data_IF_359582514801
#
_entry.id   IF_359582514801
#
_cell.length_a   1.000
_cell.length_b   1.000
_cell.length_c   1.000
_cell.angle_alpha   90.00
_cell.angle_beta   90.00
_cell.angle_gamma   90.00
#
_symmetry.space_group_name_H-M   'P 1'
#
loop_
_entity.id
_entity.type
_entity.pdbx_description
1 polymer ?
#
# COMPACT_ATOMS: atom_id res chain seq x y z
N UNK A 1 -38.60 6.29 2.09
CA UNK A 1 -38.72 5.66 0.31
C UNK A 1 -37.14 5.82 0.02
N UNK A 2 -36.22 4.74 0.21
CA UNK A 2 -34.75 4.45 0.05
C UNK A 2 -34.59 4.89 -1.80
N UNK A 3 -33.36 5.84 -1.65
CA UNK A 3 -32.53 6.30 -2.85
C UNK A 3 -32.51 4.79 -4.42
N UNK A 4 -32.91 3.39 -3.98
CA UNK A 4 -33.21 2.52 -4.74
C UNK A 4 -34.54 2.87 -5.82
N UNK A 5 -35.38 3.25 -5.73
CA UNK A 5 -37.16 3.48 -5.64
C UNK A 5 -36.85 4.67 -6.51
N UNK A 6 -36.13 5.13 -6.46
CA UNK A 6 -36.21 6.68 -7.27
C UNK A 6 -35.39 6.40 -8.51
N UNK A 7 -34.94 5.51 -8.76
CA UNK A 7 -33.88 5.11 -9.76
C UNK A 7 -34.20 3.70 -11.24
N UNK A 8 -35.27 3.73 -9.82
CA UNK A 8 -35.83 2.43 -10.75
C UNK A 8 -37.13 2.77 -11.47
N UNK A 9 -37.87 3.97 -10.81
CA UNK A 9 -38.73 5.01 -11.34
C UNK A 9 -38.37 5.68 -12.70
N UNK A 10 -37.22 6.21 -12.77
CA UNK A 10 -36.12 6.80 -13.37
C UNK A 10 -36.17 6.56 -14.77
N UNK A 11 -35.91 4.92 -13.87
CA UNK A 11 -35.53 3.98 -15.47
C UNK A 11 -36.61 3.17 -16.16
N UNK A 12 -37.64 3.10 -15.66
CA UNK A 12 -39.16 2.75 -16.16
C UNK A 12 -39.66 3.72 -17.26
N UNK A 13 -39.52 4.87 -17.02
CA UNK A 13 -40.29 6.23 -18.28
C UNK A 13 -38.77 5.69 -19.47
N UNK A 14 -37.90 4.92 -19.68
CA UNK A 14 -37.44 5.40 -20.46
C UNK A 14 -37.58 3.66 -21.32
N UNK A 15 -38.38 2.89 -21.38
CA UNK A 15 -39.33 1.81 -21.94
C UNK A 15 -40.21 2.62 -22.68
N UNK A 16 -39.39 2.20 -24.34
CA UNK A 16 -40.30 3.05 -25.44
C UNK A 16 -41.66 2.16 -25.59
N UNK A 17 -42.57 2.91 -25.12
CA UNK A 17 -44.20 2.51 -25.18
C UNK A 17 -44.14 2.29 -26.47
N UNK A 18 -45.24 0.79 -26.62
CA UNK A 18 -45.72 0.37 -28.13
C UNK A 18 -46.94 1.64 -28.56
N UNK A 19 -47.15 1.32 -29.86
CA UNK A 19 -48.45 2.40 -30.43
C UNK A 19 -49.66 1.93 -29.29
N UNK A 20 -49.88 1.27 -28.98
CA UNK A 20 -51.01 1.03 -27.35
C UNK A 20 -50.73 1.29 -26.07
N UNK A 21 -49.83 1.82 -25.66
CA UNK A 21 -48.47 2.53 -24.73
C UNK A 21 -48.45 1.63 -23.22
N UNK A 22 -48.42 0.23 -23.47
CA UNK A 22 -48.45 -1.05 -22.93
C UNK A 22 -47.10 -1.86 -23.17
N UNK A 23 -46.16 -1.92 -22.39
CA UNK A 23 -44.71 -2.23 -22.45
C UNK A 23 -45.54 -4.47 -22.83
N UNK A 24 -44.67 -4.57 -23.73
CA UNK A 24 -45.05 -6.24 -23.55
C UNK A 24 -44.33 -7.02 -22.58
N UNK A 25 -45.43 -8.32 -22.10
CA UNK A 25 -44.81 -8.97 -21.12
C UNK A 25 -43.08 -9.29 -21.31
N UNK A 26 -42.74 -9.92 -22.88
CA UNK A 26 -41.67 -10.00 -22.86
C UNK A 26 -40.30 -9.05 -22.71
N UNK A 27 -40.63 -8.12 -23.14
CA UNK A 27 -39.87 -6.47 -22.68
C UNK A 27 -39.86 -6.38 -20.77
N UNK A 28 -40.94 -6.46 -19.79
CA UNK A 28 -40.93 -6.28 -18.95
C UNK A 28 -40.08 -7.43 -18.20
N UNK A 29 -40.00 -8.77 -19.06
CA UNK A 29 -39.27 -9.91 -18.18
C UNK A 29 -37.58 -9.77 -18.55
N UNK A 30 -37.43 -9.30 -19.83
CA UNK A 30 -35.93 -8.89 -20.13
C UNK A 30 -35.51 -7.69 -19.76
N UNK A 31 -36.36 -6.84 -19.25
CA UNK A 31 -35.94 -5.55 -18.40
C UNK A 31 -35.47 -6.03 -16.93
N UNK A 32 -36.35 -6.75 -16.92
CA UNK A 32 -36.01 -7.24 -14.59
C UNK A 32 -34.63 -8.47 -15.13
N UNK A 33 -34.27 -8.85 -15.91
CA UNK A 33 -33.39 -9.59 -15.80
C UNK A 33 -31.99 -8.94 -16.05
N UNK A 34 -32.49 -7.67 -16.88
CA UNK A 34 -30.86 -7.20 -17.21
C UNK A 34 -30.56 -6.27 -15.86
N UNK A 35 -31.97 -5.62 -15.03
CA UNK A 35 -31.72 -4.95 -14.23
C UNK A 35 -31.01 -5.52 -12.91
N UNK A 36 -31.18 -6.98 -12.70
CA UNK A 36 -30.79 -8.31 -11.68
C UNK A 36 -29.19 -8.31 -11.93
N UNK A 37 -29.41 -8.82 -13.16
CA UNK A 37 -27.83 -8.59 -13.98
C UNK A 37 -26.74 -7.13 -13.24
N UNK A 38 -27.02 -6.33 -13.80
CA UNK A 38 -26.42 -4.86 -13.57
C UNK A 38 -26.48 -4.62 -12.00
N UNK A 39 -27.54 -5.58 -10.97
CA UNK A 39 -27.13 -5.21 -9.55
C UNK A 39 -26.56 -5.96 -8.67
N UNK A 40 -26.70 -7.23 -9.48
CA UNK A 40 -25.58 -8.61 -9.41
C UNK A 40 -24.03 -7.94 -9.31
N UNK A 41 -23.79 -7.39 -10.70
CA UNK A 41 -22.18 -6.96 -10.86
C UNK A 41 -22.12 -5.69 -10.62
N UNK A 42 -22.83 -4.61 -10.29
CA UNK A 42 -22.34 -3.58 -9.26
C UNK A 42 -21.98 -4.48 -7.62
N UNK A 43 -23.04 -5.37 -6.80
CA UNK A 43 -22.60 -5.87 -5.99
C UNK A 43 -21.35 -6.82 -5.55
N UNK A 44 -20.59 -6.86 -6.86
CA UNK A 44 -20.34 -8.18 -6.97
C UNK A 44 -18.26 -7.07 -6.85
N UNK A 45 -18.70 -6.06 -7.91
CA UNK A 45 -17.84 -4.92 -7.79
C UNK A 45 -17.66 -4.36 -7.05
N UNK A 46 -18.38 -4.10 -6.15
CA UNK A 46 -18.21 -3.20 -4.77
C UNK A 46 -17.52 -4.48 -3.17
N UNK A 47 -17.88 -5.61 -3.27
CA UNK A 47 -17.10 -6.53 -2.66
C UNK A 47 -15.54 -6.69 -2.88
N UNK A 48 -15.40 -6.61 -4.46
CA UNK A 48 -14.33 -6.62 -5.10
C UNK A 48 -13.05 -5.93 -4.49
N UNK A 49 -13.63 -4.19 -4.38
CA UNK A 49 -13.16 -3.33 -4.09
C UNK A 49 -12.88 -2.57 -2.71
N UNK A 50 -13.69 -3.33 -1.88
CA UNK A 50 -13.61 -3.68 -0.12
C UNK A 50 -12.46 -4.52 -0.38
N UNK A 51 -12.79 -5.90 -0.60
CA UNK A 51 -11.41 -6.84 -0.61
C UNK A 51 -9.87 -6.27 -1.09
N UNK A 52 -9.81 -6.01 -2.43
CA UNK A 52 -8.70 -4.70 -2.94
C UNK A 52 -8.27 -3.80 -1.45
N UNK A 53 -9.09 -3.15 -1.05
CA UNK A 53 -8.61 -1.88 -0.25
C UNK A 53 -8.28 -2.59 1.05
N UNK A 54 -9.09 -3.29 1.54
CA UNK A 54 -8.50 -4.25 2.22
C UNK A 54 -6.83 -4.64 2.11
N UNK A 55 -6.81 -5.39 1.26
CA UNK A 55 -5.32 -5.83 1.24
C UNK A 55 -4.33 -4.95 1.24
N UNK A 56 -4.54 -3.33 0.86
CA UNK A 56 -3.70 -2.44 0.61
C UNK A 56 -3.40 -1.97 1.71
N UNK A 57 -4.57 -1.76 2.57
CA UNK A 57 -4.27 -1.36 3.78
C UNK A 57 -3.44 -2.17 4.71
N UNK A 58 -3.97 -3.16 4.18
CA UNK A 58 -2.81 -5.05 5.18
C UNK A 58 -1.28 -4.49 4.80
N UNK A 59 -1.27 -4.28 3.85
CA UNK A 59 0.40 -4.00 3.30
C UNK A 59 0.92 -2.76 3.75
N UNK A 60 0.03 -1.73 4.17
CA UNK A 60 0.73 -0.46 4.48
C UNK A 60 0.98 -0.90 6.12
N UNK A 61 -0.29 -1.10 6.67
CA UNK A 61 0.76 -1.11 7.74
C UNK A 61 1.35 -2.03 8.64
N UNK A 62 1.50 -3.51 7.61
CA UNK A 62 2.88 -4.36 7.99
C UNK A 62 3.99 -3.84 7.32
N UNK A 63 4.00 -3.07 6.65
CA UNK A 63 5.36 -1.95 6.10
C UNK A 63 5.95 -1.33 7.16
N UNK A 64 4.64 -0.50 7.61
CA UNK A 64 4.74 0.44 8.67
C UNK A 64 5.24 -0.39 10.14
N UNK A 65 4.75 -1.21 10.21
CA UNK A 65 5.26 -2.49 11.69
C UNK A 65 6.89 -2.64 11.58
N UNK A 66 6.54 -3.16 10.53
CA UNK A 66 7.88 -3.75 9.88
C UNK A 66 9.32 -2.77 10.03
N UNK A 67 9.12 -1.45 9.36
CA UNK A 67 9.81 -0.19 9.61
C UNK A 67 10.23 -0.14 11.47
N UNK A 68 8.82 0.16 12.02
CA UNK A 68 8.94 0.52 12.82
C UNK A 68 9.83 -0.24 14.41
N UNK A 69 9.20 -1.41 14.14
CA UNK A 69 9.80 -2.51 14.91
C UNK A 69 11.06 -3.73 14.44
N UNK A 70 10.71 -3.82 13.51
CA UNK A 70 11.99 -4.80 13.53
C UNK A 70 13.15 -4.12 12.69
N UNK A 71 12.67 -3.51 11.56
CA UNK A 71 13.95 -2.47 11.53
C UNK A 71 14.72 -1.55 12.32
N UNK A 72 13.98 -0.97 12.93
CA UNK A 72 14.54 -0.03 14.55
C UNK A 72 15.27 -0.75 15.26
N UNK A 73 15.02 -2.18 15.82
CA UNK A 73 15.30 -3.00 16.40
C UNK A 73 16.86 -3.85 15.99
N UNK A 74 17.26 -4.22 14.48
CA UNK A 74 18.24 -4.56 14.13
C UNK A 74 19.34 -3.25 14.04
N UNK A 75 18.61 -2.05 13.80
CA UNK A 75 19.47 -1.00 13.55
C UNK A 75 20.40 -0.27 15.18
N UNK A 76 19.36 -0.90 16.16
CA UNK A 76 19.40 -0.31 17.04
C UNK A 76 20.67 -1.17 17.89
N UNK A 77 20.91 -2.42 17.63
CA UNK A 77 21.58 -3.49 18.02
C UNK A 77 22.92 -3.90 17.37
N UNK A 78 23.06 -3.82 16.09
CA UNK A 78 24.19 -3.68 15.06
C UNK A 78 24.26 -2.46 14.89
N UNK A 79 25.47 -2.16 15.63
CA UNK A 79 26.56 -1.04 15.57
C UNK A 79 26.80 -0.59 14.43
N UNK A 80 25.86 0.27 13.38
CA UNK A 80 26.41 0.48 11.95
C UNK A 80 27.63 0.64 11.33
N UNK A 81 28.70 1.80 12.49
CA UNK A 81 29.69 2.35 11.98
C UNK A 81 30.71 1.00 12.12
N UNK A 82 30.63 -0.22 12.72
CA UNK A 82 31.59 -1.09 12.49
C UNK A 82 31.99 -2.00 11.85
N UNK A 83 30.93 -2.19 10.78
CA UNK A 83 30.88 -3.05 9.26
C UNK A 83 30.90 -2.88 8.24
N UNK A 84 31.51 -2.78 7.54
CA UNK A 84 31.48 -2.75 6.00
C UNK A 84 30.19 -2.62 5.27
N UNK A 85 30.14 -2.17 4.67
CA UNK A 85 28.81 -2.25 3.67
C UNK A 85 27.29 -2.23 4.90
N UNK A 86 27.32 -1.97 5.95
CA UNK A 86 26.63 -1.88 6.71
C UNK A 86 24.85 -1.00 6.36
N UNK A 87 25.19 0.35 5.67
CA UNK A 87 24.07 0.50 5.30
C UNK A 87 23.49 0.47 3.79
N UNK A 88 24.41 -0.42 3.10
CA UNK A 88 23.75 -1.39 2.11
C UNK A 88 23.10 -2.45 2.21
N UNK A 89 23.31 -2.86 3.19
CA UNK A 89 22.86 -4.22 3.71
C UNK A 89 21.51 -3.96 4.63
N UNK A 90 21.06 -2.76 5.40
CA UNK A 90 20.54 -2.11 5.81
C UNK A 90 18.94 -1.46 4.83
N UNK A 91 19.93 -0.93 3.65
CA UNK A 91 18.54 -0.80 2.46
C UNK A 91 18.45 -1.99 2.18
N UNK A 92 18.73 -2.85 2.08
CA UNK A 92 18.25 -4.62 1.46
C UNK A 92 17.55 -4.91 2.47
N UNK A 93 17.76 -4.78 3.56
CA UNK A 93 16.73 -5.04 4.66
C UNK A 93 15.56 -4.74 4.67
N UNK A 94 15.23 -3.45 4.49
CA UNK A 94 14.15 -2.43 4.72
C UNK A 94 13.07 -2.59 3.13
N UNK A 95 13.36 -3.73 2.27
CA UNK A 95 12.80 -4.55 1.13
C UNK A 95 12.61 -5.76 1.12
N UNK A 96 13.31 -6.52 1.90
CA UNK A 96 13.26 -7.74 2.18
C UNK A 96 11.99 -8.53 2.33
N UNK A 97 11.01 -8.05 3.24
CA UNK A 97 9.72 -8.67 3.53
C UNK A 97 8.66 -8.49 2.09
N UNK A 98 9.46 -7.02 1.25
CA UNK A 98 8.26 -6.95 -0.43
C UNK A 98 8.87 -7.39 -1.41
N UNK A 99 10.13 -7.74 -1.49
CA UNK A 99 10.93 -8.60 -2.72
C UNK A 99 10.08 -9.86 -2.67
N UNK A 100 10.19 -10.77 -1.50
CA UNK A 100 8.92 -12.38 -1.59
C UNK A 100 7.71 -12.00 -2.79
N UNK A 101 7.15 -10.75 -2.72
CA UNK A 101 5.86 -10.00 -3.26
C UNK A 101 6.07 -9.84 -4.59
N UNK A 102 6.91 -9.44 -5.20
CA UNK A 102 7.45 -8.92 -6.35
C UNK A 102 7.78 -10.19 -7.17
N UNK A 103 8.41 -11.08 -6.49
CA UNK A 103 8.84 -12.52 -7.03
C UNK A 103 7.58 -13.40 -7.39
N UNK A 104 6.79 -13.30 -6.24
CA UNK A 104 5.28 -13.99 -6.21
C UNK A 104 4.61 -13.24 -7.27
N UNK A 105 4.93 -11.65 -7.61
CA UNK A 105 3.81 -11.21 -8.74
C UNK A 105 4.72 -9.88 -8.85
N UNK A 106 5.35 -10.44 -9.91
CA UNK A 106 6.47 -9.10 -11.07
C UNK A 106 5.22 -7.87 -10.98
N UNK A 107 4.37 -7.97 -11.59
CA UNK A 107 3.69 -7.16 -12.38
C UNK A 107 3.56 -6.08 -11.21
N UNK A 108 3.72 -6.21 -9.91
CA UNK A 108 3.72 -5.36 -8.68
C UNK A 108 4.77 -4.65 -8.40
N UNK A 109 6.21 -4.66 -8.81
CA UNK A 109 7.05 -4.30 -7.94
C UNK A 109 7.55 -2.39 -7.80
N UNK A 110 6.34 -1.82 -7.86
CA UNK A 110 6.55 -0.32 -7.62
C UNK A 110 5.71 -0.39 -6.17
N UNK A 111 4.52 -1.57 -5.84
CA UNK A 111 4.22 -1.66 -4.60
C UNK A 111 5.44 -2.13 -3.29
N UNK A 112 6.70 -2.82 -4.15
CA UNK A 112 7.74 -3.49 -3.22
C UNK A 112 8.24 -2.08 -2.83
N UNK A 113 8.49 -1.15 -3.69
CA UNK A 113 9.40 0.29 -3.89
C UNK A 113 8.86 1.27 -3.40
N UNK A 114 7.13 1.00 -3.16
CA UNK A 114 6.82 2.46 -2.67
C UNK A 114 6.70 1.36 -0.73
N UNK A 115 6.85 0.32 -0.39
CA UNK A 115 6.57 -0.40 0.79
C UNK A 115 7.85 -0.37 1.30
N UNK A 116 8.99 -0.75 0.79
CA UNK A 116 10.44 -0.87 1.36
C UNK A 116 10.68 0.63 1.93
N UNK A 117 10.11 1.90 0.97
CA UNK A 117 10.79 3.49 1.44
C UNK A 117 9.80 3.43 2.46
N UNK A 118 8.47 3.53 2.86
CA UNK A 118 7.78 3.18 4.03
C UNK A 118 8.33 2.85 4.65
N UNK A 119 8.97 1.71 4.48
CA UNK A 119 9.83 0.72 5.94
C UNK A 119 11.02 1.44 6.62
N UNK A 120 11.55 2.15 5.35
CA UNK A 120 13.32 2.92 5.84
C UNK A 120 12.71 4.07 6.08
N UNK A 121 11.91 5.17 6.12
CA UNK A 121 10.95 6.36 6.55
C UNK A 121 10.41 5.85 8.27
N UNK A 122 9.93 5.19 8.18
CA UNK A 122 9.81 4.25 9.99
C UNK A 122 11.08 4.29 10.54
N UNK A 123 12.09 4.01 10.05
CA UNK A 123 13.26 3.78 10.74
C UNK A 123 13.76 4.99 10.97
N UNK A 124 13.98 6.03 10.13
CA UNK A 124 14.80 7.21 10.46
C UNK A 124 13.71 8.20 11.22
N UNK A 125 12.46 8.32 11.43
CA UNK A 125 11.28 8.93 12.12
C UNK A 125 11.35 8.37 13.33
N UNK A 126 11.73 6.73 13.41
CA UNK A 126 11.09 5.87 15.06
C UNK A 126 12.46 5.70 15.68
N UNK A 127 13.82 5.91 15.21
CA UNK A 127 14.71 5.37 15.40
C UNK A 127 14.93 5.95 16.78
N UNK A 128 15.00 7.19 16.91
CA UNK A 128 15.60 7.33 18.53
C UNK A 128 14.51 7.08 19.48
N UNK A 129 13.05 7.69 18.98
CA UNK A 129 12.07 6.69 20.46
C UNK A 129 12.18 5.09 20.30
N UNK A 130 12.22 4.36 19.76
CA UNK A 130 12.77 3.43 19.62
C UNK A 130 14.16 2.99 20.45
N UNK A 131 15.20 3.60 20.04
CA UNK A 131 16.35 3.33 20.96
C UNK A 131 16.24 3.70 22.34
N UNK A 132 15.45 5.06 22.27
CA UNK A 132 15.08 5.10 24.16
C UNK A 132 14.15 4.35 24.66
N UNK A 133 13.18 3.79 24.20
CA UNK A 133 12.15 2.42 24.73
C UNK A 133 13.39 1.10 24.45
N UNK A 134 14.31 1.00 23.93
CA UNK A 134 15.02 0.04 24.55
C UNK A 134 16.04 -0.25 25.42
N UNK A 135 16.27 1.11 26.38
CA UNK A 135 16.92 1.64 27.81
C UNK A 135 18.20 2.06 27.62
N UNK A 136 18.63 2.83 25.90
CA UNK A 136 19.71 3.34 25.36
C UNK A 136 19.69 4.74 25.92
N UNK A 137 20.77 5.38 26.80
CA UNK A 137 20.65 7.31 26.58
C UNK A 137 20.58 7.64 25.94
N UNK A 138 19.68 8.38 25.65
CA UNK A 138 19.16 8.90 24.40
C UNK A 138 18.37 10.34 24.27
N UNK A 139 18.81 11.41 23.86
CA UNK A 139 18.33 12.86 23.54
C UNK A 139 17.84 12.46 22.30
N UNK A 140 16.69 13.00 22.84
CA UNK A 140 15.33 12.86 21.87
C UNK A 140 15.16 13.99 20.92
N UNK A 141 15.45 15.17 21.83
CA UNK A 141 15.05 16.27 21.70
C UNK A 141 16.35 16.74 20.58
N UNK A 142 17.51 16.40 20.73
CA UNK A 142 18.85 16.30 20.28
C UNK A 142 18.45 15.68 18.63
N UNK A 143 17.83 14.26 18.79
CA UNK A 143 17.94 13.55 17.73
C UNK A 143 17.26 14.22 16.55
N UNK A 144 15.87 14.48 17.22
CA UNK A 144 14.98 15.09 16.43
C UNK A 144 15.01 16.50 16.07
N UNK A 145 16.14 17.27 16.60
CA UNK A 145 16.77 18.48 15.86
C UNK A 145 17.58 18.26 14.31
N UNK A 146 18.30 17.09 15.33
CA UNK A 146 19.43 16.68 13.84
C UNK A 146 19.07 16.24 12.34
N UNK A 147 17.50 15.03 13.02
CA UNK A 147 17.05 14.49 11.79
C UNK A 147 16.09 15.24 11.34
N UNK A 148 15.21 16.29 11.73
CA UNK A 148 14.39 17.23 11.48
C UNK A 148 14.18 18.76 10.71
N UNK A 149 15.34 19.24 12.06
CA UNK A 149 15.70 20.60 11.20
C UNK A 149 17.08 20.76 10.88
N UNK A 150 17.58 21.16 9.35
CA UNK A 150 18.40 21.15 8.38
C UNK A 150 19.37 22.22 9.05
N UNK A 151 20.44 21.47 9.83
CA UNK A 151 21.98 21.70 10.18
C UNK A 151 23.10 21.52 9.04
N UNK A 152 24.29 22.04 9.43
CA UNK A 152 25.24 21.80 8.73
C UNK A 152 26.30 20.87 9.99
N UNK A 153 25.19 20.14 11.02
CA UNK A 153 26.47 19.30 11.76
C UNK A 153 26.18 18.13 11.18
N UNK A 154 27.63 17.37 11.29
CA UNK A 154 27.72 15.97 10.93
C UNK A 154 26.89 14.90 11.60
N UNK A 155 26.91 13.93 11.45
CA UNK A 155 25.61 13.03 12.15
C UNK A 155 26.05 11.56 12.03
N UNK A 156 26.56 11.20 10.89
CA UNK A 156 26.89 10.00 11.30
C UNK A 156 27.71 9.80 9.45
N UNK A 157 28.59 8.31 9.11
CA UNK A 157 29.39 8.47 8.33
C UNK A 157 28.01 6.87 7.74
N UNK A 158 27.45 7.08 6.15
CA UNK A 158 26.73 6.32 5.70
C UNK A 158 27.94 5.12 4.82
N UNK A 159 28.16 4.21 5.74
CA UNK A 159 29.12 3.13 4.89
C UNK A 159 28.19 2.35 4.51
N UNK A 160 28.49 1.88 2.82
CA UNK A 160 28.00 1.44 1.76
C UNK A 160 28.97 0.22 1.26
N UNK A 161 30.35 0.28 1.93
CA UNK A 161 31.44 -0.61 2.12
C UNK A 161 32.31 -0.14 1.58
N UNK A 162 32.65 -0.23 -0.07
CA UNK A 162 33.82 0.78 -0.22
C UNK A 162 33.81 2.06 -0.26
N UNK A 163 32.71 3.06 0.26
CA UNK A 163 32.56 3.90 0.08
C UNK A 163 31.67 4.68 1.02
N UNK A 164 32.34 5.91 1.81
CA UNK A 164 31.59 5.97 3.16
C UNK A 164 31.39 7.61 2.55
N UNK A 165 29.97 8.23 2.90
CA UNK A 165 29.26 9.59 2.74
C UNK A 165 28.97 9.98 4.09
N UNK A 166 29.80 11.06 4.29
CA UNK A 166 29.19 12.01 5.47
C UNK A 166 27.93 12.33 5.37
N UNK A 167 27.20 12.06 6.71
CA UNK A 167 25.97 12.35 6.22
C UNK A 167 25.95 13.84 7.56
N UNK A 168 25.26 14.92 6.95
CA UNK A 168 24.63 15.74 7.41
C UNK A 168 23.41 15.98 7.94
N UNK A 169 22.80 16.91 8.44
CA UNK A 169 21.50 17.46 9.00
C UNK A 169 20.80 17.90 7.95
N UNK A 170 20.89 18.71 7.19
CA UNK A 170 20.42 18.99 6.12
C UNK A 170 20.18 17.98 5.17
N UNK A 171 21.10 16.99 5.23
CA UNK A 171 20.71 15.34 3.92
C UNK A 171 19.60 14.80 4.81
N UNK A 172 20.03 15.06 6.10
CA UNK A 172 18.72 13.70 6.45
C UNK A 172 17.71 14.47 6.36
N UNK A 173 17.60 15.45 6.86
CA UNK A 173 16.18 16.77 6.75
C UNK A 173 15.69 16.52 5.23
N UNK A 174 16.34 16.47 4.23
CA UNK A 174 16.26 16.87 3.02
C UNK A 174 15.41 15.46 2.54
N UNK A 175 16.13 14.14 2.86
CA UNK A 175 16.04 13.02 2.84
C UNK A 175 14.22 12.67 3.21
N UNK A 176 13.88 12.64 4.49
CA UNK A 176 13.08 12.62 5.33
C UNK A 176 11.72 13.26 4.49
N UNK A 177 12.07 14.40 4.04
CA UNK A 177 10.85 15.42 3.79
C UNK A 177 10.53 15.23 2.15
N UNK A 178 11.80 14.38 1.44
CA UNK A 178 11.23 14.34 -0.25
C UNK A 178 11.03 12.81 0.00
N UNK A 179 11.26 12.01 0.72
CA UNK A 179 10.76 10.30 0.42
C UNK A 179 9.43 10.20 1.13
N UNK A 180 8.76 11.24 1.84
CA UNK A 180 7.37 11.24 2.17
C UNK A 180 6.28 11.59 0.63
N UNK A 181 6.51 13.00 0.13
CA UNK A 181 5.94 13.10 -1.09
C UNK A 181 6.16 11.39 -2.17
N UNK A 182 7.23 11.56 -2.35
CA UNK A 182 7.68 10.65 -3.25
C UNK A 182 6.64 8.81 -2.94
N UNK A 183 6.98 8.64 -1.76
CA UNK A 183 5.79 7.12 -0.97
C UNK A 183 4.82 7.85 -1.54
N UNK A 184 4.11 8.87 -1.30
CA UNK A 184 2.68 8.82 -1.19
C UNK A 184 2.27 8.62 -2.61
N UNK A 185 3.25 9.53 -3.35
CA UNK A 185 2.71 9.64 -4.79
C UNK A 185 3.09 8.19 -5.70
N UNK A 186 4.12 7.02 -5.27
CA UNK A 186 4.41 6.02 -5.86
C UNK A 186 2.96 5.00 -5.46
N UNK A 187 2.85 4.99 -3.84
CA UNK A 187 1.73 3.92 -3.39
C UNK A 187 0.39 4.57 -3.83
N UNK A 188 0.26 5.77 -4.77
CA UNK A 188 -0.99 6.31 -4.92
C UNK A 188 -1.38 5.71 -6.54
N UNK A 189 -0.31 5.68 -6.88
CA UNK A 189 0.11 5.69 -8.66
C UNK A 189 0.06 3.90 -8.69
N UNK A 190 0.13 3.28 -7.78
CA UNK A 190 0.10 1.70 -8.21
C UNK A 190 -0.93 1.92 -7.60
N UNK A 191 -1.63 1.98 -6.24
CA UNK A 191 -2.99 1.75 -6.01
C UNK A 191 -4.14 2.28 -7.35
N UNK A 192 -3.85 3.07 -8.05
CA UNK A 192 -4.97 3.56 -9.03
C UNK A 192 -4.39 2.39 -10.23
N UNK A 193 -3.33 1.94 -10.55
CA UNK A 193 -2.91 0.67 -11.41
C UNK A 193 -3.34 -0.47 -11.18
N UNK A 194 -3.18 -1.33 -10.09
CA UNK A 194 -3.68 -2.55 -9.49
C UNK A 194 -5.41 -2.39 -8.99
N UNK A 195 -5.88 -1.52 -8.81
CA UNK A 195 -7.92 -1.23 -8.65
C UNK A 195 -7.86 -1.92 -9.92
N UNK A 196 -7.67 -0.93 -11.26
CA UNK A 196 -7.83 -1.21 -12.28
C UNK A 196 -7.79 -2.78 -12.76
N UNK A 197 -6.62 -3.07 -13.10
CA UNK A 197 -6.37 -4.52 -13.19
C UNK A 197 -6.94 -5.59 -12.47
N UNK A 198 -7.23 -5.32 -11.11
CA UNK A 198 -8.27 -6.82 -10.15
C UNK A 198 -9.67 -6.29 -10.94
N UNK A 199 -9.76 -4.77 -11.15
CA UNK A 199 -11.34 -4.67 -11.88
C UNK A 199 -11.59 -5.28 -12.89
N UNK A 200 -10.33 -5.33 -14.01
CA UNK A 200 -10.58 -5.91 -15.63
C UNK A 200 -10.34 -7.80 -15.60
N UNK A 201 -10.47 -8.31 -14.43
CA UNK A 201 -10.46 -9.74 -14.62
C UNK A 201 -11.98 -10.31 -14.79
N UNK A 202 -11.65 -10.86 -15.19
CA UNK A 202 -13.35 -11.68 -15.75
C UNK A 202 -13.94 -12.59 -14.47
N UNK A 203 -14.88 -12.12 -13.91
CA UNK A 203 -15.01 -12.86 -12.42
C UNK A 203 -15.57 -14.06 -12.64
N UNK A 204 -16.09 -15.09 -13.89
CA UNK A 204 -15.85 -16.25 -13.64
C UNK A 204 -14.20 -16.97 -13.29
N UNK A 205 -13.53 -16.67 -13.22
CA UNK A 205 -12.18 -16.82 -12.79
C UNK A 205 -11.56 -16.72 -11.17
N UNK A 206 -12.84 -16.09 -11.15
CA UNK A 206 -12.54 -15.17 -9.69
C UNK A 206 -13.58 -16.43 -8.47
N UNK A 207 -14.40 -16.82 -9.17
CA UNK A 207 -15.27 -17.80 -8.57
C UNK A 207 -14.63 -19.24 -8.20
N UNK A 208 -13.81 -19.61 -9.37
CA UNK A 208 -12.92 -21.00 -9.03
C UNK A 208 -11.74 -20.50 -8.32
N UNK A 209 -10.97 -19.63 -7.99
CA UNK A 209 -10.16 -19.05 -7.41
C UNK A 209 -9.88 -18.70 -5.52
N UNK A 210 -10.93 -18.70 -5.58
CA UNK A 210 -11.25 -18.85 -4.15
C UNK A 210 -11.28 -19.97 -3.26
N UNK A 211 -12.23 -21.02 -3.84
CA UNK A 211 -11.98 -22.38 -3.31
C UNK A 211 -10.80 -23.15 -3.37
N UNK A 212 -9.80 -22.86 -4.41
CA UNK A 212 -8.76 -23.92 -4.73
C UNK A 212 -7.42 -23.56 -3.80
N UNK A 213 -7.41 -22.36 -3.50
CA UNK A 213 -6.25 -21.58 -2.87
C UNK A 213 -6.32 -22.29 -1.06
N UNK A 214 -7.70 -22.44 -0.87
CA UNK A 214 -8.18 -22.95 0.50
C UNK A 214 -7.98 -24.67 1.02
N UNK A 215 -8.37 -25.28 -0.16
CA UNK A 215 -8.69 -27.09 -0.77
C UNK A 215 -7.25 -27.98 -0.63
N UNK A 216 -6.24 -27.17 -0.70
CA UNK A 216 -4.76 -27.57 -1.18
C UNK A 216 -3.39 -27.73 -0.11
N UNK A 217 -3.63 -26.95 1.12
CA UNK A 217 -2.42 -26.91 2.34
C UNK A 217 -3.86 -27.09 3.63
N UNK A 218 -4.07 -28.40 3.77
CA UNK A 218 -4.40 -28.58 4.76
C UNK A 218 -3.71 -30.49 4.74
#
# INVERSE_FOLDING_TARGET
>A
MGRKNVRFFKRLKKLRFSKTGRPTQVAIKKWVTDYEDEETKNAEKQRALKAFNKKFSFYIILSSLYGLVFVNYIDNIIPGGFYSGYHMWLTVMYFFPFIILTITFPKNWQLTVGLGLLASLMNDVFYGLVRSLMGYQTDLTRYYQLWLIPSGTHIFDLNLGSVTIPVYSWLMSLSIYGRIPIIILLLWFWKRQAKNRYLSQPMSKTKNLIPKLWKSNL
#
